data_IF_593933133724
#
_entry.id   IF_593933133724
#
_cell.length_a   1.000
_cell.length_b   1.000
_cell.length_c   1.000
_cell.angle_alpha   90.00
_cell.angle_beta   90.00
_cell.angle_gamma   90.00
#
_symmetry.space_group_name_H-M   'P 1'
#
loop_
_entity.id
_entity.type
_entity.pdbx_description
1 polymer ?
#
# COMPACT_ATOMS: atom_id res chain seq x y z
N UNK A 1 3.72 -12.17 -11.40
CA UNK A 1 3.63 -12.00 -9.81
C UNK A 1 4.39 -12.86 -9.28
N UNK A 2 4.86 -14.41 -9.59
CA UNK A 2 5.70 -14.80 -8.44
C UNK A 2 6.62 -14.14 -7.68
N UNK A 3 7.57 -13.63 -8.14
CA UNK A 3 8.53 -12.26 -7.57
C UNK A 3 7.97 -11.14 -6.73
N UNK A 4 6.72 -10.69 -6.60
CA UNK A 4 6.29 -9.83 -5.46
C UNK A 4 5.62 -10.62 -4.41
N UNK A 5 5.28 -11.37 -4.62
CA UNK A 5 4.71 -13.47 -3.82
C UNK A 5 6.16 -12.97 -2.65
N UNK A 6 6.79 -13.85 -3.39
CA UNK A 6 8.44 -14.05 -2.72
C UNK A 6 8.99 -12.76 -1.82
N UNK A 7 8.72 -11.48 -2.33
CA UNK A 7 9.38 -10.22 -1.56
C UNK A 7 8.21 -9.85 -0.30
N UNK A 8 6.90 -10.92 -0.69
CA UNK A 8 6.35 -10.67 0.61
C UNK A 8 6.26 -11.67 1.65
N UNK A 9 6.59 -12.64 0.92
CA UNK A 9 6.83 -13.85 1.99
C UNK A 9 7.97 -13.47 2.72
N UNK A 10 9.18 -12.89 2.33
CA UNK A 10 10.73 -12.64 3.17
C UNK A 10 10.31 -11.53 4.33
N UNK A 11 9.28 -10.37 3.84
CA UNK A 11 9.24 -9.59 4.53
C UNK A 11 8.12 -10.06 5.47
N UNK A 12 7.37 -11.31 5.60
CA UNK A 12 6.40 -11.59 6.79
C UNK A 12 7.38 -12.54 7.58
N UNK A 13 8.08 -13.01 7.06
CA UNK A 13 9.49 -13.94 7.70
C UNK A 13 9.80 -12.94 9.23
N UNK A 14 10.87 -11.55 8.58
CA UNK A 14 11.26 -10.90 8.81
C UNK A 14 10.14 -9.95 10.15
N UNK A 15 9.22 -9.79 9.76
CA UNK A 15 7.87 -9.53 10.80
C UNK A 15 7.78 -10.30 11.87
N UNK A 16 7.49 -11.84 11.57
CA UNK A 16 7.20 -12.88 12.38
C UNK A 16 8.50 -12.95 13.75
N UNK A 17 9.75 -12.67 13.55
CA UNK A 17 11.19 -12.79 14.02
C UNK A 17 11.18 -11.38 14.65
N UNK A 18 10.89 -10.75 13.68
CA UNK A 18 11.39 -9.42 15.10
C UNK A 18 9.66 -8.77 15.74
N UNK A 19 8.23 -8.77 15.14
CA UNK A 19 7.83 -8.47 15.68
C UNK A 19 6.24 -9.19 16.15
N UNK A 20 6.77 -10.09 16.61
CA UNK A 20 5.78 -11.45 16.83
C UNK A 20 4.48 -11.51 17.28
N UNK A 21 4.55 -9.87 18.41
CA UNK A 21 3.44 -9.85 18.93
C UNK A 21 2.52 -8.66 18.73
N UNK A 22 3.30 -8.12 18.28
CA UNK A 22 2.91 -6.18 18.14
C UNK A 22 2.64 -6.13 16.96
N UNK A 23 1.00 -6.26 16.93
CA UNK A 23 0.52 -5.73 15.48
C UNK A 23 0.31 -3.91 14.94
N UNK A 24 0.42 -2.98 15.92
CA UNK A 24 1.06 -2.40 16.09
C UNK A 24 2.28 -1.71 15.02
N UNK A 25 3.56 -2.26 15.11
CA UNK A 25 4.38 -2.45 14.75
C UNK A 25 4.41 -3.22 13.37
N UNK A 26 4.04 -4.19 13.03
CA UNK A 26 4.02 -4.71 11.87
C UNK A 26 3.01 -4.02 11.06
N UNK A 27 1.43 -3.20 11.30
CA UNK A 27 1.21 -2.61 10.91
C UNK A 27 2.07 -1.63 9.95
N UNK A 28 2.78 -0.65 11.13
CA UNK A 28 3.67 0.51 10.81
C UNK A 28 4.37 0.04 9.52
N UNK A 29 5.51 -1.32 9.64
CA UNK A 29 5.91 -1.45 8.83
C UNK A 29 5.46 -1.75 7.46
N UNK A 30 4.37 -2.77 7.61
CA UNK A 30 3.70 -2.60 6.14
C UNK A 30 3.08 -1.15 5.46
N UNK A 31 3.00 -0.54 6.00
CA UNK A 31 2.58 1.01 5.78
C UNK A 31 4.02 1.18 4.54
N UNK A 32 4.91 1.45 6.16
CA UNK A 32 6.42 2.27 5.37
C UNK A 32 7.12 1.66 4.42
N UNK A 33 7.24 0.14 4.31
CA UNK A 33 7.77 -0.75 2.99
C UNK A 33 6.48 -0.71 1.99
N UNK A 34 5.57 -1.45 2.32
CA UNK A 34 5.20 -1.82 0.97
C UNK A 34 4.36 -0.41 0.49
N UNK A 35 3.70 0.41 1.48
CA UNK A 35 2.77 1.62 0.32
C UNK A 35 3.72 2.32 -0.27
N UNK A 36 5.33 2.48 0.21
CA UNK A 36 6.28 3.28 -0.59
C UNK A 36 6.67 2.33 -1.62
N UNK A 37 6.73 1.31 -1.63
CA UNK A 37 7.23 0.46 -3.16
C UNK A 37 5.69 0.75 -3.82
N UNK A 38 5.02 0.31 -3.65
CA UNK A 38 3.30 0.51 -3.99
C UNK A 38 3.31 1.83 -5.24
N UNK A 39 3.53 2.75 -4.02
CA UNK A 39 3.96 4.41 -4.32
C UNK A 39 4.67 4.29 -5.67
N UNK A 40 6.02 4.27 -5.51
CA UNK A 40 6.66 4.64 -6.56
C UNK A 40 6.87 3.65 -7.55
N UNK A 41 6.43 2.61 -7.17
CA UNK A 41 5.90 1.93 -8.75
C UNK A 41 5.17 2.33 -9.84
N UNK A 42 4.07 3.34 -9.12
CA UNK A 42 2.99 4.03 -9.93
C UNK A 42 3.76 4.99 -11.01
N UNK A 43 4.89 5.41 -10.57
CA UNK A 43 5.60 6.10 -11.30
C UNK A 43 6.27 5.58 -12.36
N UNK A 44 6.59 4.17 -11.78
CA UNK A 44 7.39 3.67 -13.44
C UNK A 44 5.77 3.13 -14.46
N UNK A 45 5.03 2.50 -13.74
CA UNK A 45 4.24 1.70 -14.40
C UNK A 45 3.18 2.71 -14.42
N UNK A 46 2.75 4.24 -14.47
CA UNK A 46 1.96 4.87 -15.14
C UNK A 46 0.68 4.74 -13.69
N UNK A 47 -0.14 5.46 -14.37
CA UNK A 47 -1.75 4.97 -13.60
C UNK A 47 -2.81 3.79 -13.93
N UNK A 48 -1.94 3.00 -14.21
CA UNK A 48 -2.30 1.94 -15.24
C UNK A 48 -2.79 1.11 -13.58
N UNK A 49 -4.00 0.50 -13.03
CA UNK A 49 -4.74 -0.38 -11.87
C UNK A 49 -3.98 -1.66 -12.19
N UNK A 50 -2.51 -1.71 -11.01
CA UNK A 50 -2.54 -3.11 -10.50
C UNK A 50 -3.26 -4.18 -10.01
N UNK A 51 -4.13 -4.63 -9.90
CA UNK A 51 -5.32 -5.27 -9.46
C UNK A 51 -4.84 -6.93 -8.69
N UNK A 52 -3.49 -7.10 -9.65
CA UNK A 52 -2.76 -8.63 -8.74
C UNK A 52 -2.50 -7.84 -7.22
N UNK A 53 -1.29 -6.71 -7.92
CA UNK A 53 0.07 -6.07 -6.66
C UNK A 53 -1.17 -5.91 -5.66
N UNK A 54 -2.84 -4.92 -5.86
CA UNK A 54 -3.24 -4.90 -4.33
C UNK A 54 -3.65 -6.01 -4.03
N UNK A 55 -4.01 -6.94 -4.51
CA UNK A 55 -4.60 -8.22 -4.35
C UNK A 55 -3.80 -8.76 -2.79
N UNK A 56 -2.21 -9.11 -3.33
CA UNK A 56 -1.04 -9.56 -2.68
C UNK A 56 -1.05 -8.61 -1.53
N UNK A 57 -0.91 -6.93 -1.51
CA UNK A 57 -0.54 -6.02 -0.51
C UNK A 57 -1.78 -6.60 0.63
N UNK A 58 -3.29 -6.44 -0.12
CA UNK A 58 -4.19 -6.83 1.11
C UNK A 58 -4.73 -8.22 1.15
N UNK A 59 -4.15 -9.08 0.78
CA UNK A 59 -3.24 -10.25 1.32
C UNK A 59 -2.28 -10.69 2.48
N UNK A 60 -1.37 -9.71 2.52
CA UNK A 60 -0.54 -9.33 3.55
C UNK A 60 -1.66 -8.64 4.55
N UNK A 61 -1.99 -7.57 4.46
CA UNK A 61 -3.19 -7.14 6.09
C UNK A 61 -3.78 -7.81 5.94
N UNK A 62 -4.30 -9.14 5.66
CA UNK A 62 -5.36 -10.09 6.51
C UNK A 62 -4.30 -10.61 7.04
N UNK A 63 -3.05 -11.31 6.84
CA UNK A 63 -1.89 -11.64 7.57
C UNK A 63 -1.45 -11.14 8.85
N UNK A 64 -1.49 -9.71 9.21
CA UNK A 64 -1.12 -8.69 9.60
C UNK A 64 -2.40 -9.59 10.89
N UNK A 65 -3.39 -9.10 10.44
CA UNK A 65 -4.41 -8.93 11.23
C UNK A 65 -5.02 -10.88 12.06
N UNK A 66 -4.38 -11.36 11.15
CA UNK A 66 -4.76 -12.85 11.66
C UNK A 66 -6.28 -13.24 11.18
N UNK A 67 -6.62 -12.23 10.18
CA UNK A 67 -8.32 -12.34 9.46
C UNK A 67 -7.83 -14.04 8.52
N UNK A 68 -8.91 -14.52 8.80
CA UNK A 68 -9.32 -15.90 7.96
C UNK A 68 -9.33 -15.29 6.22
N UNK A 69 -9.16 -16.54 5.42
CA UNK A 69 -8.82 -16.60 4.32
C UNK A 69 -9.93 -16.13 3.55
N UNK A 70 -11.25 -16.75 4.27
CA UNK A 70 -12.76 -16.42 3.97
C UNK A 70 -12.83 -15.17 3.57
N UNK A 71 -12.51 -13.90 4.66
CA UNK A 71 -12.86 -13.02 4.72
C UNK A 71 -12.45 -11.95 3.47
N UNK A 72 -13.29 -11.65 3.00
CA UNK A 72 -13.39 -10.91 1.58
C UNK A 72 -12.52 -9.47 1.88
N UNK A 73 -11.70 -9.77 0.54
CA UNK A 73 -11.32 -8.56 0.53
C UNK A 73 -11.41 -6.77 0.54
N UNK A 74 -13.03 -6.67 0.61
CA UNK A 74 -13.74 -5.31 0.23
C UNK A 74 -13.66 -4.95 1.98
N UNK A 75 -14.39 -6.20 2.66
CA UNK A 75 -14.57 -5.68 4.24
C UNK A 75 -13.44 -5.64 4.81
N UNK A 76 -11.90 -5.79 4.45
CA UNK A 76 -11.10 -5.12 4.74
C UNK A 76 -10.19 -3.94 4.42
N UNK A 77 -10.77 -3.64 2.61
CA UNK A 77 -10.63 -2.40 2.71
C UNK A 77 -11.34 -1.08 3.49
N UNK A 78 -12.50 -1.95 3.20
CA UNK A 78 -13.68 -0.89 4.29
C UNK A 78 -13.38 -0.63 5.57
N UNK A 79 -13.14 -1.57 6.34
CA UNK A 79 -12.95 -1.67 7.65
C UNK A 79 -11.59 -0.80 8.11
N UNK A 80 -10.39 -1.15 7.30
CA UNK A 80 -8.93 -0.33 7.33
C UNK A 80 -9.07 0.79 6.78
N UNK A 81 -9.80 1.36 5.75
CA UNK A 81 -9.93 2.55 5.72
C UNK A 81 -9.11 2.64 4.30
N UNK A 82 -8.34 1.25 3.61
CA UNK A 82 -7.72 1.57 2.65
C UNK A 82 -8.39 1.95 1.01
N UNK A 83 -8.13 3.22 0.97
CA UNK A 83 -8.52 3.10 -0.55
C UNK A 83 -7.67 2.58 -1.70
N UNK A 84 -8.37 2.69 -2.79
CA UNK A 84 -7.78 2.03 -3.58
C UNK A 84 -6.43 2.80 -4.69
N UNK A 85 -5.64 2.55 -4.92
CA UNK A 85 -4.67 2.99 -4.74
C UNK A 85 -4.40 4.03 -6.18
N UNK A 86 -5.18 3.70 -7.35
CA UNK A 86 -5.35 4.43 -8.09
C UNK A 86 -5.74 5.49 -7.73
N UNK A 87 -7.23 5.52 -6.88
CA UNK A 87 -7.88 6.77 -6.21
C UNK A 87 -6.91 7.60 -5.58
N UNK A 88 -6.28 6.96 -4.11
CA UNK A 88 -5.11 7.36 -3.77
C UNK A 88 -3.72 8.11 -4.45
N UNK A 89 -3.66 7.98 -5.24
CA UNK A 89 -2.59 8.44 -6.65
C UNK A 89 -3.10 9.60 -7.26
N UNK A 90 -4.00 9.20 -8.09
CA UNK A 90 -4.92 10.44 -8.25
C UNK A 90 -4.97 12.02 -7.45
N UNK A 91 -5.38 11.46 -5.97
CA UNK A 91 -5.59 12.88 -5.47
C UNK A 91 -3.75 13.36 -4.90
N UNK A 92 -3.00 12.55 -4.85
CA UNK A 92 -1.60 12.63 -4.65
C UNK A 92 -0.74 14.07 -6.11
N UNK A 93 -1.13 13.18 -7.31
CA UNK A 93 -0.93 14.32 -8.38
C UNK A 93 -1.41 15.42 -8.44
N UNK A 94 -2.82 15.22 -8.11
CA UNK A 94 -3.78 16.15 -8.42
C UNK A 94 -3.02 17.71 -7.40
N UNK A 95 -2.73 17.09 -5.69
CA UNK A 95 -1.90 18.00 -4.70
C UNK A 95 -0.24 18.65 -5.49
N UNK A 96 0.30 17.31 -6.06
CA UNK A 96 1.71 18.46 -6.60
C UNK A 96 1.03 19.42 -7.68
N UNK A 97 0.20 19.14 -8.66
CA UNK A 97 -0.22 20.10 -9.87
C UNK A 97 -0.53 21.67 -9.00
N UNK A 98 -1.47 21.12 -7.66
CA UNK A 98 -2.00 22.66 -7.10
C UNK A 98 -0.86 23.44 -7.05
N UNK A 99 0.08 22.53 -6.02
CA UNK A 99 1.71 23.08 -5.70
C UNK A 99 2.42 23.70 -6.59
N UNK A 100 2.34 23.56 -7.95
CA UNK A 100 3.03 23.80 -9.06
C UNK A 100 2.74 24.83 -8.74
N UNK A 101 1.40 25.37 -9.11
CA UNK A 101 0.53 26.41 -9.60
C UNK A 101 1.10 27.61 -8.42
N UNK A 102 0.83 26.79 -7.50
CA UNK A 102 0.97 28.04 -6.17
C UNK A 102 2.08 28.68 -6.03
N UNK A 103 3.04 28.11 -6.99
CA UNK A 103 4.91 28.27 -6.67
C UNK A 103 5.03 29.03 -7.91
N UNK A 104 4.46 28.69 -8.81
CA UNK A 104 4.70 29.77 -9.84
C UNK A 104 3.44 31.21 -9.93
N UNK A 105 2.18 30.80 -9.10
CA UNK A 105 1.75 32.21 -8.92
C UNK A 105 2.57 33.22 -7.63
N UNK A 106 2.95 31.97 -6.83
CA UNK A 106 4.11 33.04 -5.85
C UNK A 106 5.51 33.66 -6.65
N UNK A 107 5.48 33.25 -7.55
CA UNK A 107 7.09 33.92 -8.67
C UNK A 107 6.66 35.13 -9.15
N UNK A 108 5.42 35.41 -9.49
CA UNK A 108 5.16 36.61 -10.19
C UNK A 108 4.41 37.42 -9.13
#
# INVERSE_FOLDING_TARGET
MRKGRLAVNKVWGLGERICKEDINRRWMLFRYLVESVMAYGVEIWGWEEKKELEKIMLDYARWIFKLDFCTPRYIVTRELGIDKLKIRWGLRARRYEEKIKEMEESRW
#
